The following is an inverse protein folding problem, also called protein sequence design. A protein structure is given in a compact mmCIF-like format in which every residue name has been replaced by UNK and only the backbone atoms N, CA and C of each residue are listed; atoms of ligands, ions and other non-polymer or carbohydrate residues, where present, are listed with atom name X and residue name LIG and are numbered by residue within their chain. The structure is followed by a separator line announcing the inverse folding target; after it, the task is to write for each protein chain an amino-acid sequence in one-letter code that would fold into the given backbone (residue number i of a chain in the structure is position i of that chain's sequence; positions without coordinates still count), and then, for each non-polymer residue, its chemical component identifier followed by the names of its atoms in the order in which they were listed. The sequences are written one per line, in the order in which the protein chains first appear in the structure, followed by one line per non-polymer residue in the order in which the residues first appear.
data_IF_494802128778
#
_entry.id   IF_494802128778
#
_cell.length_a   1.000
_cell.length_b   1.000
_cell.length_c   1.000
_cell.angle_alpha   90.00
_cell.angle_beta   90.00
_cell.angle_gamma   90.00
#
_symmetry.space_group_name_H-M   'P 1'
#
loop_
_entity.id
_entity.type
_entity.pdbx_description
1 polymer ?
#
# COMPACT_ATOMS: atom_id res chain seq x y z
N UNK A 1 4.81 12.71 -29.62
CA UNK A 1 3.24 12.95 -29.21
C UNK A 1 3.06 11.53 -28.19
N UNK A 2 4.18 10.98 -27.09
CA UNK A 2 3.76 9.96 -26.02
C UNK A 2 4.14 10.36 -24.73
N UNK A 3 4.38 11.61 -24.72
CA UNK A 3 4.56 12.50 -23.32
C UNK A 3 2.94 12.62 -22.58
N UNK A 4 1.90 12.91 -23.04
CA UNK A 4 0.50 13.61 -22.85
C UNK A 4 -0.67 12.23 -22.51
N UNK A 5 -0.23 10.97 -22.43
CA UNK A 5 -1.14 10.03 -22.11
C UNK A 5 -0.70 9.41 -20.73
N UNK A 6 0.20 9.65 -20.18
CA UNK A 6 0.75 9.41 -18.62
C UNK A 6 0.04 10.20 -17.74
N UNK A 7 0.41 11.59 -18.41
CA UNK A 7 -0.06 12.70 -17.52
C UNK A 7 -1.98 12.86 -17.17
N UNK A 8 -2.67 12.11 -17.80
CA UNK A 8 -4.16 12.00 -18.16
C UNK A 8 -4.34 11.00 -17.02
N UNK A 9 -3.79 9.84 -16.58
CA UNK A 9 -4.59 8.77 -15.65
C UNK A 9 -4.11 9.54 -14.56
N UNK A 10 -4.97 10.14 -13.78
CA UNK A 10 -4.61 10.35 -12.36
C UNK A 10 -4.69 9.12 -11.58
N UNK A 11 -3.08 9.41 -10.91
CA UNK A 11 -3.33 8.15 -9.76
C UNK A 11 -3.80 8.05 -8.62
N UNK A 12 -4.86 9.22 -8.26
CA UNK A 12 -5.54 9.03 -7.30
C UNK A 12 -6.63 7.82 -6.97
N UNK A 13 -7.08 7.04 -8.14
CA UNK A 13 -7.61 6.10 -8.25
C UNK A 13 -6.76 4.61 -7.50
N UNK A 14 -5.65 4.63 -8.02
CA UNK A 14 -4.75 3.56 -7.52
C UNK A 14 -4.20 3.59 -6.65
N UNK A 15 -4.24 4.91 -6.13
CA UNK A 15 -3.92 5.23 -4.39
C UNK A 15 -4.71 4.90 -3.54
N UNK A 16 -6.42 5.21 -3.90
CA UNK A 16 -7.39 4.96 -2.89
C UNK A 16 -7.37 3.20 -3.31
N UNK A 17 -6.92 2.76 -4.39
CA UNK A 17 -7.54 1.12 -4.19
C UNK A 17 -6.26 0.73 -3.31
N UNK A 18 -4.83 1.07 -3.47
CA UNK A 18 -3.86 0.73 -2.42
C UNK A 18 -4.45 0.71 -1.10
N UNK A 19 -4.76 2.16 -0.24
CA UNK A 19 -5.02 2.62 0.52
C UNK A 19 -6.27 1.40 1.34
N UNK A 20 -7.32 0.97 0.67
CA UNK A 20 -8.61 0.14 0.40
C UNK A 20 -7.86 -1.40 0.57
N UNK A 21 -7.13 -2.06 -0.02
CA UNK A 21 -5.99 -2.90 -0.35
C UNK A 21 -5.66 -3.68 0.82
N UNK A 22 -4.84 -1.84 1.30
CA UNK A 22 -4.09 -2.21 2.98
C UNK A 22 -4.62 -2.38 4.13
N UNK A 23 -5.84 -1.39 4.34
CA UNK A 23 -7.10 -1.76 5.02
C UNK A 23 -7.77 -3.02 5.10
N UNK A 24 -8.45 -3.08 4.09
CA UNK A 24 -9.64 -4.06 4.12
C UNK A 24 -9.01 -5.61 3.70
N UNK A 25 -7.91 -5.38 2.73
CA UNK A 25 -7.39 -6.19 2.04
C UNK A 25 -6.44 -7.31 3.17
N UNK A 26 -6.10 -7.16 4.12
CA UNK A 26 -5.46 -7.47 5.47
C UNK A 26 -4.16 -7.13 5.58
N UNK A 27 -3.87 -6.37 4.59
CA UNK A 27 -2.58 -5.89 4.33
C UNK A 27 -1.70 -5.47 5.37
N UNK A 28 -2.50 -4.40 6.55
CA UNK A 28 -1.89 -4.06 7.21
C UNK A 28 -2.08 -4.59 8.96
N UNK A 29 -3.20 -5.35 8.96
CA UNK A 29 -4.02 -5.73 10.13
C UNK A 29 -3.25 -6.68 10.85
N UNK A 30 -2.00 -7.20 10.11
CA UNK A 30 -1.51 -8.03 10.89
C UNK A 30 -0.43 -7.76 12.15
N UNK A 31 0.06 -6.11 11.58
CA UNK A 31 1.10 -5.43 12.12
C UNK A 31 0.82 -3.79 12.79
N UNK A 32 -0.68 -3.54 12.97
CA UNK A 32 -1.55 -2.39 12.92
C UNK A 32 -2.80 -2.96 13.36
N UNK A 33 -3.59 -1.82 14.70
CA UNK A 33 -4.94 -1.69 14.98
C UNK A 33 -5.25 -0.66 13.97
N UNK A 34 -6.65 -1.33 13.09
CA UNK A 34 -6.62 0.18 12.55
C UNK A 34 -8.30 0.84 13.54
N UNK A 35 -7.94 2.29 13.84
CA UNK A 35 -8.98 2.69 14.94
C UNK A 35 -10.22 3.38 14.12
N UNK A 36 -9.32 3.92 12.84
CA UNK A 36 -10.61 4.76 12.46
C UNK A 36 -10.36 4.49 10.54
N UNK A 37 -11.49 3.91 9.62
CA UNK A 37 -11.33 4.18 8.22
C UNK A 37 -12.37 4.62 7.78
N UNK A 38 -12.52 5.91 6.77
CA UNK A 38 -13.36 6.13 6.18
C UNK A 38 -14.23 5.33 4.88
N UNK A 39 -13.18 4.55 4.45
CA UNK A 39 -13.63 3.45 3.61
C UNK A 39 -13.03 3.98 1.81
N UNK A 40 -12.63 4.99 2.13
CA UNK A 40 -11.94 5.67 0.81
C UNK A 40 -10.15 6.07 0.78
N UNK A 41 -10.24 6.75 1.51
CA UNK A 41 -9.14 8.13 1.61
C UNK A 41 -8.31 8.30 2.63
N UNK A 42 -8.69 7.45 3.84
CA UNK A 42 -8.26 8.43 5.50
C UNK A 42 -8.21 7.36 6.32
N UNK A 43 -6.91 6.49 7.16
CA UNK A 43 -7.25 5.90 8.17
C UNK A 43 -6.19 6.12 9.26
N UNK A 44 -6.39 6.01 10.37
CA UNK A 44 -5.93 6.01 11.56
C UNK A 44 -5.74 5.06 12.18
N UNK A 45 -4.40 4.62 12.57
CA UNK A 45 -3.77 3.39 13.18
C UNK A 45 -2.72 3.60 13.80
N UNK A 46 -2.99 2.50 14.74
CA UNK A 46 -1.81 2.20 15.81
C UNK A 46 -1.14 0.82 15.58
N UNK A 47 0.15 1.10 15.48
CA UNK A 47 1.72 -0.17 15.57
C UNK A 47 1.31 -0.76 16.53
N UNK A 48 1.96 -1.92 16.09
CA UNK A 48 2.74 -2.81 17.65
C UNK A 48 3.54 -2.01 18.61
N UNK A 49 4.07 -1.04 18.19
CA UNK A 49 4.88 -0.36 19.15
C UNK A 49 3.81 0.66 20.10
N UNK A 50 2.42 0.48 19.98
CA UNK A 50 1.97 1.59 20.30
C UNK A 50 2.02 3.20 19.69
N UNK A 51 2.61 3.65 18.57
CA UNK A 51 2.41 4.69 18.06
C UNK A 51 1.38 4.69 16.87
N UNK A 52 0.86 5.97 17.01
CA UNK A 52 -0.42 6.20 16.38
C UNK A 52 -0.29 7.33 14.95
N UNK A 53 -0.60 6.76 13.49
CA UNK A 53 -0.56 7.52 12.64
C UNK A 53 -1.49 7.89 11.78
N UNK A 54 -1.36 8.83 11.27
CA UNK A 54 -2.57 8.70 10.00
C UNK A 54 -2.10 9.00 8.66
N UNK A 55 -3.22 7.64 7.95
CA UNK A 55 -2.44 7.71 6.47
C UNK A 55 -3.38 8.00 5.68
N UNK A 56 -3.14 9.55 4.90
CA UNK A 56 -4.08 9.75 4.20
C UNK A 56 -3.57 9.41 2.37
N UNK A 57 -4.75 9.31 1.44
CA UNK A 57 -4.12 9.14 -0.34
C UNK A 57 -3.33 9.65 -0.99
N UNK A 58 -3.42 10.99 -0.41
CA UNK A 58 -2.51 12.18 -0.41
C UNK A 58 -0.55 11.17 -0.73
N UNK A 59 -0.47 10.58 0.78
CA UNK A 59 0.69 10.38 1.19
C UNK A 59 0.88 8.54 0.43
N UNK A 60 0.06 8.15 0.16
CA UNK A 60 0.09 6.45 -0.97
C UNK A 60 0.34 6.85 -2.16
N UNK A 61 -0.12 8.55 -2.66
CA UNK A 61 -0.30 8.99 -4.04
C UNK A 61 1.17 8.98 -4.28
N UNK A 62 1.85 9.70 -3.19
CA UNK A 62 3.56 10.34 -3.28
C UNK A 62 4.48 8.80 -3.54
N UNK A 63 3.96 8.13 -2.67
CA UNK A 63 5.11 6.49 -3.00
C UNK A 63 4.29 5.88 -3.96
N UNK A 64 3.40 6.12 -4.68
CA UNK A 64 3.52 4.96 -5.41
C UNK A 64 3.73 5.78 -6.76
N UNK A 65 3.38 6.70 -7.17
CA UNK A 65 4.58 7.91 -7.68
C UNK A 65 6.21 7.53 -7.91
N UNK A 66 6.50 7.90 -6.64
CA UNK A 66 8.23 7.37 -6.66
C UNK A 66 8.52 5.57 -6.87
N UNK A 67 7.57 5.03 -6.52
CA UNK A 67 8.14 3.61 -7.24
C UNK A 67 7.86 3.59 -8.69
N UNK A 68 6.56 3.85 -9.19
CA UNK A 68 6.41 4.36 -10.44
C UNK A 68 7.80 4.58 -11.33
N UNK A 69 8.37 5.51 -10.74
CA UNK A 69 9.38 6.49 -11.29
C UNK A 69 10.65 5.70 -11.20
N UNK A 70 10.77 5.00 -10.10
CA UNK A 70 11.99 3.70 -9.92
C UNK A 70 11.85 2.69 -10.77
N UNK A 71 10.44 2.16 -11.52
CA UNK A 71 10.26 0.97 -12.04
C UNK A 71 9.38 1.50 -13.43
N UNK A 72 10.56 2.30 -14.45
CA UNK A 72 9.57 2.68 -15.50
C UNK A 72 9.09 1.54 -16.44
N UNK A 73 9.16 0.29 -16.64
CA UNK A 73 8.53 -0.67 -16.70
C UNK A 73 6.78 -1.01 -16.24
N UNK A 74 6.85 -0.94 -14.92
CA UNK A 74 5.55 -0.93 -14.20
C UNK A 74 4.39 -0.25 -14.73
N UNK A 75 3.19 -0.66 -14.94
CA UNK A 75 2.00 0.36 -15.06
C UNK A 75 1.44 0.35 -13.45
N UNK A 76 0.50 1.26 -13.16
CA UNK A 76 -0.17 1.57 -11.76
C UNK A 76 -1.46 -0.19 -11.77
N UNK A 77 -1.84 -0.09 -12.20
CA UNK A 77 -2.53 -1.97 -12.11
C UNK A 77 -1.65 -3.10 -12.12
N UNK A 78 -0.44 -2.94 -12.18
CA UNK A 78 0.25 -3.93 -12.06
C UNK A 78 0.54 -4.35 -10.73
N UNK A 79 0.44 -2.86 -10.01
CA UNK A 79 0.68 -2.95 -8.12
C UNK A 79 -0.71 -3.79 -7.19
N UNK A 80 0.22 -4.91 -6.71
CA UNK A 80 -1.06 -5.93 -6.11
C UNK A 80 -1.05 -5.44 -4.46
N UNK A 81 -1.87 -6.52 -3.89
CA UNK A 81 -2.36 -6.27 -2.33
C UNK A 81 -0.69 -6.52 -1.39
N UNK A 82 0.10 -6.80 -1.92
CA UNK A 82 1.38 -7.20 -1.00
C UNK A 82 2.27 -5.79 -1.13
N UNK A 83 2.30 -5.34 -2.30
CA UNK A 83 2.87 -3.90 -2.41
C UNK A 83 2.12 -2.82 -1.58
N UNK A 84 1.09 -3.09 -1.37
CA UNK A 84 0.05 -2.34 -0.50
C UNK A 84 0.18 -2.21 0.99
N UNK A 85 0.95 -2.98 1.19
CA UNK A 85 1.53 -3.43 2.55
C UNK A 85 2.54 -3.06 3.06
N UNK A 86 3.52 -2.53 1.74
CA UNK A 86 5.01 -2.75 2.03
C UNK A 86 5.03 -1.24 1.57
N UNK A 87 3.60 -0.47 0.60
CA UNK A 87 3.87 0.61 0.84
C UNK A 87 3.90 2.04 1.96
N UNK A 88 2.84 1.21 2.43
CA UNK A 88 1.96 1.79 3.89
C UNK A 88 3.91 1.86 4.82
N UNK A 89 4.40 0.65 5.05
CA UNK A 89 5.32 0.62 5.98
C UNK A 89 6.76 1.65 5.43
N UNK A 90 6.57 1.38 4.27
CA UNK A 90 7.81 1.97 3.50
C UNK A 90 7.26 4.07 3.80
N UNK A 91 5.89 4.30 3.76
CA UNK A 91 5.37 5.72 4.24
C UNK A 91 5.52 5.56 5.47
N UNK A 92 5.61 5.24 6.61
CA UNK A 92 5.73 5.42 7.91
C UNK A 92 7.04 5.25 8.76
N UNK A 93 7.95 4.35 7.82
CA UNK A 93 9.11 3.80 9.08
C UNK A 93 10.46 4.17 7.50
N UNK A 94 10.63 4.49 6.34
CA UNK A 94 11.23 4.31 5.53
C UNK A 94 11.41 2.91 5.09
N UNK A 95 11.38 1.60 5.63
CA UNK A 95 11.54 0.46 5.65
C UNK A 95 10.68 -0.32 5.70
N UNK A 96 10.85 -1.49 4.78
CA UNK A 96 9.66 -3.21 5.37
C UNK A 96 10.06 -3.71 6.52
N UNK A 97 9.80 -3.02 7.63
CA UNK A 97 9.66 -4.32 9.10
C UNK A 97 9.16 -5.41 9.26
N UNK A 98 7.43 -5.37 8.54
CA UNK A 98 6.43 -6.49 9.17
C UNK A 98 6.85 -7.27 8.11
N UNK A 99 6.46 -8.43 7.68
CA UNK A 99 6.39 -9.20 6.23
C UNK A 99 5.44 -9.90 7.32
N UNK A 100 4.72 -9.82 6.58
CA UNK A 100 3.68 -11.31 6.01
C UNK A 100 4.31 -12.32 5.70
N UNK A 101 4.45 -13.46 6.61
CA UNK A 101 5.07 -14.82 6.57
C UNK A 101 3.44 -15.32 5.99
N UNK A 102 3.25 -15.26 4.42
CA UNK A 102 2.51 -16.22 3.75
C UNK A 102 3.34 -17.53 3.79
N UNK A 103 2.79 -18.46 4.30
CA UNK A 103 3.39 -19.67 4.49
C UNK A 103 2.98 -19.89 2.83
N UNK A 104 4.20 -19.99 2.23
CA UNK A 104 4.15 -20.73 0.59
C UNK A 104 3.93 -22.37 0.99
N UNK A 105 2.83 -22.41 1.02
CA UNK A 105 2.44 -24.15 1.45
C UNK A 105 4.05 -24.83 1.21
N UNK A 106 4.04 -25.76 2.44
CA UNK A 106 4.92 -26.82 2.28
C UNK A 106 3.84 -28.28 1.20
N UNK A 107 4.28 -28.35 0.23
CA UNK A 107 3.35 -28.65 -0.67
C UNK A 107 2.80 -29.84 0.19
N UNK A 108 1.83 -30.25 -0.26
CA UNK A 108 0.66 -31.27 0.26
C UNK A 108 1.31 -33.00 -0.71
N UNK A 109 2.74 -33.14 -0.08
CA UNK A 109 2.84 -34.14 0.19
C UNK A 109 2.47 -35.62 1.06
N UNK A 110 0.80 -35.90 0.23
CA UNK A 110 0.55 -37.13 0.44
C UNK A 110 1.02 -38.49 -0.38
#
# INVERSE_FOLDING_TARGET
MRADRAARMSLLPFAQRLLIEAVEGCGIRHWARVEEWDGVGRTTITDLGGERYVIGVDTVLQTLREHLDDHPGLKPNDIDSYFADEAVQLLLFGDVIYRLELHRGRGLTA
#
